data_IF_071501872793
#
_entry.id   IF_071501872793
#
_cell.length_a   1.000
_cell.length_b   1.000
_cell.length_c   1.000
_cell.angle_alpha   90.00
_cell.angle_beta   90.00
_cell.angle_gamma   90.00
#
_symmetry.space_group_name_H-M   'P 1'
#
loop_
_entity.id
_entity.type
_entity.pdbx_description
1 polymer ?
#
# COMPACT_ATOMS: atom_id res chain seq x y z
N UNK A 1 -31.94 -15.88 14.69
CA UNK A 1 -30.90 -15.89 13.29
C UNK A 1 -29.45 -16.41 13.93
N UNK A 2 -29.34 -17.45 13.35
CA UNK A 2 -27.87 -18.17 13.95
C UNK A 2 -26.81 -18.24 12.86
N UNK A 3 -25.60 -17.87 13.04
CA UNK A 3 -24.59 -17.86 12.55
C UNK A 3 -23.76 -19.03 12.33
N UNK A 4 -24.24 -19.94 11.70
CA UNK A 4 -23.07 -20.61 11.60
C UNK A 4 -21.59 -20.62 10.90
N UNK A 5 -20.82 -20.64 11.40
CA UNK A 5 -18.82 -20.35 11.31
C UNK A 5 -18.76 -21.18 9.90
N UNK A 6 -18.30 -20.15 9.25
CA UNK A 6 -17.59 -20.42 7.79
C UNK A 6 -16.15 -20.86 8.31
N UNK A 7 -15.66 -22.11 7.70
CA UNK A 7 -13.91 -21.93 7.65
C UNK A 7 -13.29 -20.68 6.81
N UNK A 8 -12.15 -20.73 7.48
CA UNK A 8 -10.86 -20.04 6.64
C UNK A 8 -10.28 -20.29 6.16
N UNK A 9 -9.54 -20.56 5.20
CA UNK A 9 -8.40 -20.16 4.22
C UNK A 9 -8.43 -19.27 3.26
N UNK A 10 -9.43 -18.17 2.92
CA UNK A 10 -9.26 -17.77 1.53
C UNK A 10 -9.08 -16.21 2.09
N UNK A 11 -9.46 -16.06 3.25
CA UNK A 11 -9.09 -14.61 4.20
C UNK A 11 -7.16 -14.15 4.53
N UNK A 12 -6.38 -15.49 4.47
CA UNK A 12 -5.18 -15.33 4.85
C UNK A 12 -3.66 -14.71 3.90
N UNK A 13 -4.57 -14.45 2.51
CA UNK A 13 -3.75 -14.21 1.50
C UNK A 13 -3.97 -12.41 1.34
N UNK A 14 -4.92 -11.69 2.57
CA UNK A 14 -5.76 -10.24 2.08
C UNK A 14 -4.92 -9.95 3.73
N UNK A 15 -5.11 -11.30 4.65
CA UNK A 15 -5.25 -10.53 6.28
C UNK A 15 -2.99 -9.99 6.28
N UNK A 16 -2.99 -9.00 5.95
CA UNK A 16 -1.31 -8.94 6.33
C UNK A 16 -0.97 -8.61 7.86
N UNK A 17 0.05 -8.96 8.36
CA UNK A 17 0.08 -9.04 10.06
C UNK A 17 0.91 -7.55 9.82
N UNK A 18 0.01 -6.49 10.31
CA UNK A 18 0.66 -5.46 10.53
C UNK A 18 1.48 -5.34 11.90
N UNK A 19 2.48 -4.95 11.47
CA UNK A 19 3.83 -4.35 12.29
C UNK A 19 3.93 -3.20 12.20
N UNK A 20 3.85 -3.10 13.75
CA UNK A 20 3.94 -1.26 13.80
C UNK A 20 5.39 -0.76 14.58
N UNK A 21 6.29 -0.30 13.69
CA UNK A 21 7.40 0.17 14.79
C UNK A 21 7.04 1.85 15.25
N UNK A 22 7.21 1.66 16.47
CA UNK A 22 7.33 3.21 17.37
C UNK A 22 8.99 3.29 17.74
N UNK A 23 9.11 4.36 17.70
CA UNK A 23 10.28 4.51 18.77
C UNK A 23 10.09 5.30 19.47
N UNK A 24 10.28 4.85 20.64
CA UNK A 24 10.10 5.87 22.14
C UNK A 24 11.68 5.87 22.62
N UNK A 25 11.56 6.93 23.51
CA UNK A 25 12.68 7.53 23.77
C UNK A 25 13.07 6.50 25.65
N UNK A 26 13.98 5.65 25.88
CA UNK A 26 14.07 4.66 27.12
C UNK A 26 13.30 3.68 27.52
N UNK A 27 14.22 1.93 27.49
CA UNK A 27 14.16 1.63 28.67
C UNK A 27 13.56 0.05 28.53
N UNK A 28 14.52 -1.04 28.30
CA UNK A 28 14.56 -2.47 29.07
C UNK A 28 12.91 -3.61 28.57
N UNK A 29 13.54 -4.76 27.91
CA UNK A 29 12.08 -5.10 27.45
C UNK A 29 13.10 -6.28 28.74
N UNK A 30 11.30 -7.28 28.87
CA UNK A 30 11.52 -8.66 28.78
C UNK A 30 9.86 -9.22 28.26
N UNK A 31 10.20 -10.70 27.88
CA UNK A 31 9.18 -11.03 26.95
C UNK A 31 9.05 -12.04 27.63
N UNK A 32 7.38 -12.94 28.17
CA UNK A 32 7.14 -14.16 27.89
C UNK A 32 6.15 -14.46 27.32
N UNK A 33 6.29 -16.12 27.13
CA UNK A 33 4.83 -16.08 26.15
C UNK A 33 5.04 -18.07 25.87
N UNK A 34 4.28 -18.69 26.24
CA UNK A 34 3.72 -20.02 25.81
C UNK A 34 3.00 -19.76 24.98
N UNK A 35 3.27 -21.20 23.46
CA UNK A 35 2.33 -21.55 22.23
C UNK A 35 2.60 -22.84 22.12
N UNK A 36 1.20 -23.14 22.07
CA UNK A 36 0.97 -24.82 21.48
C UNK A 36 0.75 -24.77 20.01
N UNK A 37 1.72 -25.72 18.94
CA UNK A 37 1.62 -24.90 17.66
C UNK A 37 0.64 -26.34 16.80
N UNK A 38 0.29 -26.01 15.44
CA UNK A 38 0.15 -27.04 14.34
C UNK A 38 0.88 -26.73 13.36
N UNK A 39 1.73 -27.86 12.66
CA UNK A 39 2.22 -27.37 11.56
C UNK A 39 1.65 -27.97 10.30
N UNK A 40 2.31 -27.21 9.24
CA UNK A 40 2.33 -27.77 7.70
C UNK A 40 3.31 -27.88 6.96
N UNK A 41 3.64 -28.66 6.29
CA UNK A 41 4.44 -28.65 5.56
C UNK A 41 4.72 -28.51 3.98
N UNK A 42 5.82 -28.03 3.68
CA UNK A 42 6.58 -26.97 2.51
C UNK A 42 6.23 -28.38 1.08
N UNK A 43 5.61 -27.49 -0.08
CA UNK A 43 5.74 -27.76 -1.10
C UNK A 43 6.77 -26.58 -2.10
N UNK A 44 7.01 -27.29 -3.04
CA UNK A 44 8.22 -26.90 -3.74
C UNK A 44 7.80 -25.47 -4.75
N UNK A 45 8.83 -25.17 -5.19
CA UNK A 45 8.36 -23.63 -5.89
C UNK A 45 8.15 -24.25 -7.36
N UNK A 46 7.28 -24.06 -7.78
CA UNK A 46 6.99 -23.83 -9.39
C UNK A 46 7.01 -22.67 -9.84
N UNK A 47 8.30 -22.53 -11.09
CA UNK A 47 8.12 -21.38 -11.50
C UNK A 47 6.99 -21.05 -12.42
N UNK A 48 6.02 -20.42 -12.47
CA UNK A 48 4.98 -20.08 -12.89
C UNK A 48 5.57 -18.92 -13.89
N UNK A 49 5.31 -19.05 -15.02
CA UNK A 49 5.28 -18.47 -16.23
C UNK A 49 4.59 -17.21 -15.43
N UNK A 50 4.86 -15.61 -16.10
CA UNK A 50 3.99 -14.84 -14.99
C UNK A 50 3.84 -14.56 -16.66
N UNK A 51 2.15 -14.60 -16.16
CA UNK A 51 1.32 -14.47 -17.68
C UNK A 51 1.23 -12.98 -17.88
N UNK A 52 1.68 -12.38 -19.10
CA UNK A 52 2.08 -10.91 -19.74
C UNK A 52 1.01 -10.37 -19.00
N UNK A 53 0.98 -9.44 -17.81
CA UNK A 53 -0.17 -8.99 -17.22
C UNK A 53 -0.41 -7.21 -18.50
N UNK A 54 -1.88 -7.09 -18.52
CA UNK A 54 -1.88 -5.56 -19.50
C UNK A 54 -1.66 -4.55 -19.05
N UNK A 55 -0.48 -4.61 -17.86
CA UNK A 55 -0.55 -3.09 -17.06
C UNK A 55 1.12 -2.77 -16.47
N UNK A 56 1.35 -2.16 -16.47
CA UNK A 56 2.45 -1.13 -16.30
C UNK A 56 3.22 -1.97 -14.75
N UNK A 57 4.19 -2.57 -15.28
CA UNK A 57 5.31 -3.37 -13.70
C UNK A 57 6.30 -2.38 -14.03
N UNK A 58 7.27 -2.52 -12.60
CA UNK A 58 8.24 -1.78 -12.82
C UNK A 58 9.68 -3.06 -12.92
N UNK A 59 9.35 -3.67 -14.22
CA UNK A 59 10.66 -4.72 -14.67
C UNK A 59 11.37 -3.49 -15.30
N UNK A 60 12.64 -3.05 -14.35
CA UNK A 60 13.88 -2.82 -14.78
C UNK A 60 14.70 -4.49 -14.59
N UNK A 61 15.59 -4.43 -15.25
CA UNK A 61 17.00 -5.16 -15.07
C UNK A 61 17.76 -5.48 -14.04
N UNK A 62 17.22 -4.75 -12.81
CA UNK A 62 17.24 -5.16 -11.29
C UNK A 62 17.46 -7.03 -11.42
N UNK A 63 17.98 -7.37 -11.67
CA UNK A 63 18.12 -8.57 -11.09
C UNK A 63 17.70 -8.76 -10.04
N UNK A 64 16.44 -9.76 -9.28
CA UNK A 64 15.71 -9.85 -8.17
C UNK A 64 16.77 -9.57 -7.32
N UNK A 65 17.87 -9.02 -6.67
CA UNK A 65 18.70 -8.06 -5.48
C UNK A 65 17.53 -8.98 -4.58
N UNK A 66 17.35 -10.01 -4.27
CA UNK A 66 17.07 -10.69 -2.60
C UNK A 66 16.93 -9.66 -1.60
N UNK A 67 17.20 -8.28 -1.61
CA UNK A 67 17.13 -7.18 -0.58
C UNK A 67 15.93 -6.52 -1.16
N UNK A 68 14.68 -6.64 -0.42
CA UNK A 68 13.84 -6.02 -0.33
C UNK A 68 14.19 -4.40 0.03
N UNK A 69 14.02 -3.19 -0.35
CA UNK A 69 14.57 -2.24 0.08
C UNK A 69 13.18 -1.40 0.78
N UNK A 70 13.27 -0.65 2.27
CA UNK A 70 11.97 0.07 2.50
C UNK A 70 13.13 1.83 2.46
N UNK A 71 11.89 2.70 1.56
CA UNK A 71 12.15 4.14 1.91
C UNK A 71 11.03 5.22 2.73
N UNK A 72 11.96 5.61 3.59
CA UNK A 72 10.94 6.21 4.45
C UNK A 72 11.25 7.87 4.20
N UNK A 73 10.25 8.44 4.07
CA UNK A 73 9.83 9.71 3.51
C UNK A 73 8.96 10.45 4.94
N UNK A 74 9.11 11.54 4.89
CA UNK A 74 8.28 12.82 5.50
C UNK A 74 7.86 13.87 4.65
N UNK A 75 6.61 14.29 4.84
CA UNK A 75 6.19 15.38 3.86
C UNK A 75 4.93 16.51 4.76
N UNK A 76 4.87 17.45 4.77
CA UNK A 76 3.96 18.78 5.79
C UNK A 76 2.47 18.19 4.93
N UNK A 77 1.69 18.06 5.87
CA UNK A 77 0.68 17.77 5.72
C UNK A 77 -0.22 19.02 5.42
N UNK A 78 0.26 19.97 5.32
CA UNK A 78 -0.17 21.08 4.92
C UNK A 78 -0.42 21.25 3.31
N UNK A 79 1.11 21.34 3.19
CA UNK A 79 1.79 21.07 1.47
C UNK A 79 0.82 20.55 0.88
N UNK A 80 0.55 19.10 1.32
CA UNK A 80 -0.01 18.05 0.60
C UNK A 80 -2.03 18.03 0.66
N UNK A 81 -2.10 18.29 1.84
CA UNK A 81 -3.39 18.87 1.91
C UNK A 81 -4.27 20.06 0.82
N UNK A 82 -2.90 20.95 0.78
CA UNK A 82 -3.27 22.50 0.21
C UNK A 82 -3.42 22.02 -1.57
N UNK A 83 -2.43 21.09 -2.11
CA UNK A 83 -2.50 20.33 -3.31
C UNK A 83 -3.59 19.56 -3.47
N UNK A 84 -3.84 18.78 -2.55
CA UNK A 84 -4.99 17.85 -2.63
C UNK A 84 -5.92 18.82 -2.79
N UNK A 85 -6.42 19.96 -2.35
CA UNK A 85 -7.39 20.72 -2.02
C UNK A 85 -7.89 21.64 -3.35
N UNK A 86 -6.31 22.15 -3.92
CA UNK A 86 -6.21 22.46 -5.29
C UNK A 86 -6.47 21.88 -6.70
N UNK A 87 -6.51 20.36 -6.67
CA UNK A 87 -6.66 19.82 -7.28
C UNK A 87 -7.76 18.79 -7.41
N UNK A 88 -8.66 19.11 -6.08
CA UNK A 88 -9.74 18.18 -6.09
C UNK A 88 -9.41 16.75 -5.68
N UNK A 89 -8.35 16.12 -4.95
CA UNK A 89 -8.06 15.07 -4.46
C UNK A 89 -8.22 14.66 -2.87
N UNK A 90 -7.31 13.27 -2.82
CA UNK A 90 -7.66 13.08 -1.59
C UNK A 90 -6.22 12.87 -1.44
N UNK A 91 -5.46 12.48 -0.29
CA UNK A 91 -4.26 11.80 0.40
C UNK A 91 -3.89 10.56 -0.99
N UNK A 92 -5.19 9.32 -0.86
CA UNK A 92 -4.80 8.18 -1.38
C UNK A 92 -4.61 8.39 -2.99
N UNK A 93 -5.29 9.51 -3.90
CA UNK A 93 -5.42 9.98 -4.77
C UNK A 93 -4.17 10.68 -5.27
N UNK A 94 -3.81 11.80 -4.35
CA UNK A 94 -2.61 12.53 -4.26
C UNK A 94 -1.35 10.98 -5.02
N UNK A 95 -1.10 10.12 -3.73
CA UNK A 95 0.07 9.34 -3.83
C UNK A 95 0.15 7.91 -5.02
N UNK A 96 -1.71 8.01 -5.21
CA UNK A 96 -1.55 7.31 -6.85
C UNK A 96 -1.24 7.96 -7.96
N UNK A 97 -1.22 9.01 -8.41
CA UNK A 97 -0.93 10.02 -9.06
C UNK A 97 0.39 10.21 -9.50
N UNK A 98 0.90 10.74 -8.07
CA UNK A 98 2.42 10.84 -8.07
C UNK A 98 3.14 9.50 -8.40
N UNK A 99 2.48 8.21 -8.14
CA UNK A 99 3.28 7.22 -8.23
C UNK A 99 3.54 7.11 -9.65
N UNK A 100 2.13 6.75 -10.35
CA UNK A 100 2.03 6.77 -11.69
C UNK A 100 2.85 7.51 -12.23
N UNK A 101 3.06 9.17 -12.34
CA UNK A 101 3.87 10.18 -13.12
C UNK A 101 5.64 9.92 -12.85
N UNK A 102 5.73 9.20 -11.84
CA UNK A 102 7.03 8.39 -10.88
C UNK A 102 7.07 7.79 -12.57
N UNK A 103 6.38 6.57 -12.23
CA UNK A 103 6.47 5.45 -13.25
C UNK A 103 6.87 5.45 -15.00
N UNK A 104 5.83 6.81 -15.40
CA UNK A 104 5.84 7.28 -16.80
C UNK A 104 7.12 7.92 -16.81
N UNK A 105 7.88 8.75 -16.19
CA UNK A 105 8.87 9.77 -16.09
C UNK A 105 10.35 8.33 -15.92
N UNK A 106 10.09 7.42 -15.65
CA UNK A 106 10.98 6.10 -15.30
C UNK A 106 10.87 5.54 -16.89
N UNK A 107 9.11 4.83 -17.07
CA UNK A 107 9.49 4.20 -18.47
C UNK A 107 8.73 4.79 -19.44
N UNK A 108 9.23 5.94 -20.12
CA UNK A 108 8.07 6.56 -20.78
C UNK A 108 7.55 6.06 -22.21
N UNK A 109 8.66 5.13 -22.14
CA UNK A 109 8.39 4.14 -23.67
C UNK A 109 7.01 3.02 -23.43
N UNK A 110 7.14 2.45 -22.47
CA UNK A 110 6.19 2.16 -21.81
C UNK A 110 4.37 2.58 -22.30
N UNK A 111 3.26 1.84 -22.79
CA UNK A 111 2.02 2.37 -23.01
C UNK A 111 1.06 1.44 -22.54
N UNK A 112 1.56 0.53 -21.35
CA UNK A 112 0.55 -0.04 -20.78
C UNK A 112 0.14 0.68 -19.79
N UNK A 113 -1.45 0.06 -19.25
CA UNK A 113 -1.93 0.87 -18.26
C UNK A 113 -1.50 1.02 -16.66
N UNK A 114 -1.48 2.16 -16.11
CA UNK A 114 -1.08 1.93 -14.40
C UNK A 114 -1.99 1.34 -13.49
N UNK A 115 -2.17 0.66 -12.89
CA UNK A 115 -2.99 0.02 -12.52
C UNK A 115 -2.56 -0.14 -10.63
N UNK A 116 -3.28 0.98 -9.69
CA UNK A 116 -2.93 0.74 -8.79
C UNK A 116 -4.06 0.29 -7.33
N UNK A 117 -3.62 -0.22 -6.81
CA UNK A 117 -4.75 -1.23 -5.35
C UNK A 117 -4.66 0.25 -4.50
N UNK A 118 -5.87 0.66 -4.39
CA UNK A 118 -6.19 1.69 -2.53
C UNK A 118 -6.35 0.97 -1.86
N UNK A 119 -5.79 0.01 -0.70
CA UNK A 119 -6.53 0.09 0.47
C UNK A 119 -7.31 0.61 0.87
N UNK A 120 -8.45 0.28 1.35
CA UNK A 120 -9.92 0.96 2.35
C UNK A 120 -10.21 -0.12 3.86
N UNK A 121 -10.16 0.62 4.56
CA UNK A 121 -11.47 0.17 5.79
C UNK A 121 -12.64 -0.22 5.22
N UNK A 122 -12.84 -1.19 5.22
CA UNK A 122 -14.53 -1.63 4.51
C UNK A 122 -15.24 -1.27 5.62
N UNK A 123 -14.70 -1.82 7.38
CA UNK A 123 -15.87 -0.89 8.79
C UNK A 123 -16.59 -0.12 8.03
N UNK A 124 -15.67 1.20 7.27
CA UNK A 124 -15.83 2.68 7.35
C UNK A 124 -17.14 2.48 6.42
N UNK A 125 -16.90 1.76 5.29
CA UNK A 125 -17.95 1.83 4.28
C UNK A 125 -19.36 1.22 4.59
N UNK A 126 -19.18 -0.28 5.30
CA UNK A 126 -20.29 -0.94 5.48
C UNK A 126 -20.92 -0.07 7.40
N UNK A 127 -20.21 1.30 7.69
CA UNK A 127 -20.28 1.58 9.00
C UNK A 127 -20.91 0.93 9.82
N UNK A 128 -19.99 0.14 9.87
CA UNK A 128 -19.96 -1.05 11.34
C UNK A 128 -17.99 -1.14 11.98
N UNK A 129 -18.10 -0.01 12.66
CA UNK A 129 -16.43 1.01 12.73
C UNK A 129 -16.21 -0.42 14.57
N UNK A 130 -17.44 -0.73 14.67
CA UNK A 130 -17.40 -1.26 16.02
C UNK A 130 -16.99 -2.57 15.91
N UNK A 131 -16.35 -2.96 15.58
CA UNK A 131 -15.82 -4.38 15.11
C UNK A 131 -14.27 -4.56 15.89
N UNK A 132 -13.56 -5.96 16.34
CA UNK A 132 -12.40 -6.32 16.47
C UNK A 132 -11.48 -6.69 15.80
N UNK A 133 -12.37 -7.47 14.23
CA UNK A 133 -12.07 -8.23 12.93
C UNK A 133 -11.61 -7.08 12.37
N UNK A 134 -9.85 -7.15 11.79
CA UNK A 134 -9.79 -5.93 10.28
C UNK A 134 -10.74 -6.07 9.47
N UNK A 135 -10.99 -5.49 8.50
CA UNK A 135 -11.74 -5.47 7.41
C UNK A 135 -11.03 -4.82 6.42
N UNK A 136 -10.07 -4.97 6.16
CA UNK A 136 -9.47 -4.34 4.91
C UNK A 136 -9.93 -4.81 3.49
N UNK A 137 -10.25 -3.98 2.51
CA UNK A 137 -10.35 -4.64 0.86
C UNK A 137 -9.37 -3.37 0.38
N UNK A 138 -9.31 -3.62 -0.98
CA UNK A 138 -8.96 -2.93 -2.08
C UNK A 138 -9.87 -2.45 -3.22
N UNK A 139 -9.59 -0.62 -3.83
CA UNK A 139 -10.28 -0.38 -4.67
C UNK A 139 -9.49 -0.30 -5.61
N UNK A 140 -9.54 -0.72 -6.97
CA UNK A 140 -8.94 -0.11 -8.35
C UNK A 140 -8.72 0.64 -8.64
N UNK A 141 -7.88 1.41 -9.01
CA UNK A 141 -7.66 2.77 -9.89
C UNK A 141 -7.23 2.17 -11.31
N UNK A 142 -7.47 2.46 -12.50
CA UNK A 142 -6.66 2.56 -13.80
C UNK A 142 -6.66 4.19 -14.12
N UNK A 143 -4.93 4.39 -13.90
CA UNK A 143 -4.72 5.54 -14.37
C UNK A 143 -3.71 5.58 -16.14
N UNK A 144 -4.22 6.59 -16.87
CA UNK A 144 -4.16 6.55 -18.56
C UNK A 144 -2.27 6.81 -18.38
N UNK A 145 -2.15 6.11 -19.66
CA UNK A 145 -0.54 5.88 -20.22
C UNK A 145 -0.36 6.70 -20.92
N UNK A 146 -1.02 8.04 -21.22
CA UNK A 146 -1.19 9.07 -21.88
C UNK A 146 -0.80 10.59 -21.68
N UNK A 147 -0.15 11.32 -22.35
CA UNK A 147 -0.34 12.52 -21.83
C UNK A 147 -1.57 13.19 -21.04
N UNK A 148 -2.24 12.56 -21.01
CA UNK A 148 -3.57 13.15 -19.90
C UNK A 148 -3.27 13.13 -18.62
N UNK A 149 -1.89 11.97 -18.13
CA UNK A 149 -1.52 12.13 -16.93
C UNK A 149 -0.51 13.24 -16.58
N UNK A 150 -0.73 14.13 -17.75
CA UNK A 150 -0.27 15.61 -17.30
C UNK A 150 -1.16 16.63 -16.55
N UNK A 151 -2.12 16.39 -16.85
CA UNK A 151 -3.28 17.22 -16.53
C UNK A 151 -3.61 16.84 -15.24
N UNK A 152 -3.26 17.69 -14.16
CA UNK A 152 -3.12 17.44 -13.00
C UNK A 152 -4.55 17.20 -12.51
N UNK A 153 -5.46 18.60 -12.59
CA UNK A 153 -6.65 18.60 -12.27
C UNK A 153 -7.47 17.56 -12.88
N UNK A 154 -7.27 16.88 -13.77
CA UNK A 154 -8.03 15.83 -14.83
C UNK A 154 -7.76 14.88 -14.22
N UNK A 155 -6.61 14.14 -13.70
CA UNK A 155 -6.52 13.17 -13.33
C UNK A 155 -7.13 12.50 -11.97
N UNK A 156 -6.70 13.89 -10.90
CA UNK A 156 -6.87 13.96 -9.58
C UNK A 156 -8.71 13.54 -9.93
N UNK A 157 -9.34 14.38 -10.39
CA UNK A 157 -10.81 14.21 -10.11
C UNK A 157 -11.45 13.01 -11.10
N UNK A 158 -10.42 11.90 -12.07
CA UNK A 158 -11.32 11.14 -12.74
C UNK A 158 -10.60 9.98 -11.39
N UNK A 159 -9.51 9.83 -10.65
CA UNK A 159 -9.37 8.99 -9.75
C UNK A 159 -10.53 8.86 -8.92
N UNK A 160 -10.26 10.22 -8.21
CA UNK A 160 -11.53 10.36 -7.11
C UNK A 160 -12.83 10.01 -7.21
N UNK A 161 -12.96 10.44 -8.83
CA UNK A 161 -14.49 9.79 -9.44
C UNK A 161 -14.70 8.05 -9.30
N UNK A 162 -13.30 7.41 -9.90
CA UNK A 162 -13.68 5.87 -9.77
C UNK A 162 -13.42 5.21 -8.38
N UNK A 163 -12.79 6.02 -7.02
CA UNK A 163 -12.79 5.40 -5.94
C UNK A 163 -14.12 6.25 -5.14
N UNK A 164 -14.91 6.88 -5.95
CA UNK A 164 -16.43 6.97 -5.42
C UNK A 164 -16.96 5.85 -5.90
N UNK A 165 -16.91 5.92 -7.20
CA UNK A 165 -18.12 4.60 -7.32
C UNK A 165 -17.71 3.32 -6.82
N UNK A 166 -16.50 3.19 -6.73
CA UNK A 166 -15.84 1.41 -6.04
C UNK A 166 -16.44 1.85 -4.61
N UNK A 167 -16.33 2.87 -3.72
CA UNK A 167 -16.54 3.24 -2.54
C UNK A 167 -17.71 2.50 -2.44
N UNK A 168 -18.40 1.65 -2.95
CA UNK A 168 -20.30 1.33 -3.07
C UNK A 168 -20.10 -0.03 -1.98
N UNK A 169 -21.27 -0.26 -0.90
CA UNK A 169 -21.43 -1.83 -0.47
C UNK A 169 -21.37 -2.44 -1.60
N UNK A 170 -22.36 -2.19 -2.38
CA UNK A 170 -22.76 -3.28 -3.41
C UNK A 170 -21.42 -3.92 -4.28
N UNK A 171 -20.31 -2.85 -4.56
CA UNK A 171 -19.09 -2.71 -5.22
C UNK A 171 -18.32 -4.02 -4.26
N UNK A 172 -18.15 -3.82 -3.23
CA UNK A 172 -17.37 -5.15 -2.37
C UNK A 172 -18.00 -6.18 -2.63
N UNK A 173 -19.33 -6.25 -1.97
CA UNK A 173 -19.96 -7.80 -1.65
C UNK A 173 -19.86 -8.25 -3.19
N UNK A 174 -19.80 -7.28 -4.45
CA UNK A 174 -19.43 -7.96 -5.72
C UNK A 174 -18.32 -8.86 -5.30
N UNK A 175 -17.11 -8.12 -5.05
CA UNK A 175 -15.81 -8.87 -5.25
C UNK A 175 -15.88 -9.65 -4.10
N UNK A 176 -16.38 -9.55 -3.46
CA UNK A 176 -16.28 -10.30 -2.33
C UNK A 176 -16.85 -12.07 -2.64
N UNK A 177 -17.74 -11.75 -3.52
CA UNK A 177 -18.93 -13.21 -4.05
C UNK A 177 -17.63 -13.29 -4.76
N UNK A 178 -16.96 -12.81 -6.02
CA UNK A 178 -16.01 -13.14 -6.49
C UNK A 178 -14.42 -13.88 -6.15
N UNK A 179 -14.08 -13.31 -5.34
CA UNK A 179 -12.87 -14.13 -4.70
C UNK A 179 -13.65 -15.18 -4.07
N UNK A 180 -15.00 -15.70 -3.20
CA UNK A 180 -15.44 -17.29 -2.96
C UNK A 180 -15.47 -18.06 -4.68
N UNK A 181 -15.79 -17.76 -5.36
CA UNK A 181 -16.07 -18.39 -6.56
C UNK A 181 -14.64 -18.69 -7.52
N UNK A 182 -13.70 -17.62 -7.29
CA UNK A 182 -12.62 -17.78 -8.43
C UNK A 182 -11.53 -18.27 -7.47
N UNK A 183 -10.55 -18.95 -6.68
CA UNK A 183 -9.61 -18.69 -6.04
C UNK A 183 -8.01 -18.13 -6.48
N UNK A 184 -8.33 -16.56 -6.26
CA UNK A 184 -6.38 -16.54 -7.09
C UNK A 184 -5.45 -17.30 -6.99
N UNK A 185 -4.74 -17.39 -7.93
CA UNK A 185 -3.29 -18.11 -7.48
C UNK A 185 -2.48 -17.13 -6.85
N UNK A 186 -1.72 -17.53 -5.72
CA UNK A 186 -1.20 -17.03 -4.32
C UNK A 186 -0.61 -16.11 -4.79
N UNK A 187 0.45 -16.40 -6.03
CA UNK A 187 1.66 -14.77 -6.74
C UNK A 187 1.17 -14.15 -7.73
N UNK A 188 -0.23 -14.01 -7.92
CA UNK A 188 -0.50 -13.62 -9.49
C UNK A 188 -0.65 -11.98 -9.18
N UNK A 189 0.73 -11.28 -10.02
CA UNK A 189 0.41 -9.82 -10.07
C UNK A 189 -0.94 -9.35 -10.45
N UNK A 190 -1.03 -8.07 -9.75
CA UNK A 190 -2.90 -7.88 -9.96
C UNK A 190 -2.48 -5.87 -10.10
N UNK A 191 -1.60 -5.34 -9.26
CA UNK A 191 -1.42 -3.75 -9.69
C UNK A 191 0.24 -3.45 -10.09
N UNK A 192 0.13 -2.35 -10.65
CA UNK A 192 1.48 -2.07 -10.44
C UNK A 192 2.02 -1.44 -9.11
N UNK A 193 1.27 -0.46 -7.98
CA UNK A 193 1.08 -0.23 -7.34
C UNK A 193 0.47 -0.53 -5.90
N UNK A 194 0.20 -0.69 -5.23
CA UNK A 194 -0.55 -0.24 -3.73
C UNK A 194 0.08 0.43 -3.18
N UNK A 195 -1.26 1.58 -2.83
CA UNK A 195 -1.17 2.57 -1.50
C UNK A 195 -2.25 2.48 -0.66
N UNK A 196 -1.41 2.97 0.64
CA UNK A 196 -2.38 2.54 1.78
C UNK A 196 -2.67 3.79 2.77
N UNK A 197 -3.95 4.59 3.23
CA UNK A 197 -3.73 5.54 4.22
C UNK A 197 -4.57 5.16 5.40
N UNK A 198 -3.88 4.08 6.20
CA UNK A 198 -4.78 3.97 7.48
C UNK A 198 -4.90 5.38 7.94
N UNK A 199 -6.24 5.47 8.48
CA UNK A 199 -6.45 6.57 10.04
C UNK A 199 -6.25 6.69 10.51
N UNK A 200 -4.47 7.19 10.83
CA UNK A 200 -4.06 7.32 12.16
C UNK A 200 -4.39 8.05 13.42
N UNK A 201 -5.28 8.93 12.83
CA UNK A 201 -5.89 10.14 14.32
C UNK A 201 -6.66 9.81 15.13
N UNK A 202 -6.27 8.55 15.55
CA UNK A 202 -6.42 7.58 16.73
C UNK A 202 -5.81 7.84 18.02
N UNK A 203 -4.36 8.31 18.07
CA UNK A 203 -3.70 8.13 19.19
C UNK A 203 -3.59 9.04 20.30
N UNK A 204 -4.97 10.29 20.50
CA UNK A 204 -5.08 11.09 20.99
C UNK A 204 -4.35 12.13 22.16
N UNK A 205 -3.85 12.06 23.08
CA UNK A 205 -3.03 12.14 23.56
C UNK A 205 -1.42 12.05 23.34
N UNK A 206 -1.30 10.59 23.17
CA UNK A 206 -0.08 9.63 22.50
C UNK A 206 0.35 10.54 21.50
N UNK A 207 -0.30 11.25 20.68
CA UNK A 207 -0.16 11.64 19.11
C UNK A 207 1.36 12.55 19.72
N UNK A 208 1.55 13.63 20.84
CA UNK A 208 2.36 14.91 21.15
C UNK A 208 3.70 13.72 21.53
N UNK A 209 4.05 12.71 21.45
CA UNK A 209 5.09 11.79 22.00
C UNK A 209 5.26 11.11 20.73
N UNK A 210 5.00 10.98 19.81
CA UNK A 210 5.03 9.90 18.79
C UNK A 210 5.82 10.70 17.06
N UNK A 211 6.94 10.75 17.26
CA UNK A 211 7.96 11.30 16.40
C UNK A 211 7.75 11.13 14.57
N UNK A 212 7.68 9.51 14.53
CA UNK A 212 7.54 8.82 13.48
C UNK A 212 6.64 7.49 13.44
N UNK A 213 5.82 7.82 12.34
CA UNK A 213 5.17 6.60 12.81
C UNK A 213 4.76 5.69 11.08
N UNK A 214 5.40 4.51 11.12
CA UNK A 214 5.62 3.93 10.21
C UNK A 214 4.90 2.73 10.08
N UNK A 215 3.82 1.89 8.88
CA UNK A 215 3.46 0.42 8.79
C UNK A 215 4.69 0.22 8.03
N UNK A 216 5.08 -1.27 7.76
CA UNK A 216 5.86 -1.86 7.35
C UNK A 216 5.18 -3.52 7.46
N UNK A 217 5.15 -3.99 5.79
CA UNK A 217 4.85 -5.81 5.81
C UNK A 217 5.34 -6.00 4.88
N UNK A 218 4.73 -7.66 4.84
CA UNK A 218 5.76 -8.36 3.56
C UNK A 218 5.20 -7.62 2.53
N UNK A 219 6.02 -7.46 1.19
CA UNK A 219 5.93 -7.24 -0.01
C UNK A 219 5.54 -8.96 -0.79
N UNK A 220 4.46 -8.65 -1.51
CA UNK A 220 3.77 -9.64 -1.72
C UNK A 220 4.08 -9.80 -3.48
N UNK A 221 4.24 -10.99 -4.22
CA UNK A 221 4.18 -10.98 -5.41
C UNK A 221 3.24 -9.97 -5.75
N UNK A 222 2.17 -9.82 -5.82
CA UNK A 222 1.12 -8.97 -6.25
C UNK A 222 1.31 -7.80 -6.86
N UNK A 223 2.12 -6.83 -6.16
CA UNK A 223 2.58 -5.66 -6.64
C UNK A 223 4.00 -5.36 -6.06
N UNK A 224 4.44 -4.43 -7.27
CA UNK A 224 6.01 -4.00 -7.38
C UNK A 224 6.67 -3.19 -5.94
N UNK A 225 5.31 -2.28 -5.80
CA UNK A 225 5.54 -1.19 -4.76
C UNK A 225 4.44 -1.52 -4.05
N UNK A 226 4.39 -0.91 -2.58
CA UNK A 226 3.57 -0.25 -1.85
C UNK A 226 3.93 0.45 -1.05
N UNK A 227 3.02 1.87 -0.75
CA UNK A 227 3.19 2.73 -0.23
C UNK A 227 2.31 3.03 1.17
N UNK A 228 2.78 2.81 2.31
CA UNK A 228 1.74 3.02 3.37
C UNK A 228 2.33 4.42 3.48
N UNK A 229 0.77 4.98 3.90
CA UNK A 229 0.83 6.92 3.93
C UNK A 229 0.42 6.76 5.68
N UNK A 230 1.23 7.13 6.83
CA UNK A 230 0.39 7.54 7.78
C UNK A 230 0.62 8.93 8.38
N UNK A 231 -0.46 9.53 9.23
CA UNK A 231 -0.49 11.11 9.20
C UNK A 231 -0.45 11.17 10.90
N UNK A 232 0.72 11.67 11.45
CA UNK A 232 0.85 12.34 12.73
C UNK A 232 1.16 13.65 13.08
N UNK A 233 0.94 14.15 13.76
CA UNK A 233 2.00 15.88 13.94
C UNK A 233 1.89 16.62 12.97
N UNK A 234 1.00 16.41 12.22
CA UNK A 234 0.79 17.68 11.03
C UNK A 234 2.06 17.08 9.97
N UNK A 235 2.11 16.08 9.93
CA UNK A 235 2.89 15.44 8.99
C UNK A 235 2.75 14.07 8.30
N UNK A 236 2.52 13.79 7.03
CA UNK A 236 2.52 12.54 6.49
C UNK A 236 3.75 11.67 6.18
N UNK A 237 3.73 10.56 7.08
CA UNK A 237 5.14 10.01 7.36
C UNK A 237 4.85 8.67 5.87
N UNK A 238 5.56 8.51 4.99
CA UNK A 238 5.47 7.53 3.66
C UNK A 238 6.63 6.97 4.06
N UNK A 239 6.41 5.48 4.01
CA UNK A 239 6.64 4.06 3.91
C UNK A 239 6.66 3.38 2.42
N UNK A 240 7.75 3.46 1.58
CA UNK A 240 7.65 3.26 0.06
C UNK A 240 9.10 1.78 0.27
N UNK A 241 7.90 0.75 0.12
CA UNK A 241 8.41 -0.61 0.05
C UNK A 241 8.86 -1.24 -1.13
N UNK A 242 9.60 -1.78 -1.45
CA UNK A 242 9.82 -2.14 -2.83
C UNK A 242 10.86 -3.57 -3.25
N UNK A 243 10.47 -4.59 -4.21
CA UNK A 243 10.79 -5.65 -4.46
C UNK A 243 12.45 -5.64 -4.38
N UNK A 244 12.94 -4.63 -5.08
CA UNK A 244 14.58 -4.56 -5.19
C UNK A 244 15.08 -3.44 -4.53
N UNK A 245 16.55 -2.99 -5.12
CA UNK A 245 17.03 -2.15 -3.96
C UNK A 245 17.39 -1.06 -4.82
N UNK A 246 17.26 -0.86 -6.03
CA UNK A 246 17.19 0.81 -6.87
C UNK A 246 16.57 1.31 -6.82
N UNK A 247 17.02 2.87 -6.73
CA UNK A 247 16.86 4.13 -6.21
C UNK A 247 16.06 4.69 -7.55
N UNK A 248 16.13 4.23 -8.62
CA UNK A 248 15.67 4.88 -9.57
C UNK A 248 14.33 5.46 -9.58
N UNK A 249 13.65 4.67 -9.13
CA UNK A 249 11.72 4.75 -9.19
C UNK A 249 11.71 5.75 -7.98
N UNK A 250 12.31 5.83 -7.22
CA UNK A 250 12.04 6.66 -5.69
C UNK A 250 13.11 8.14 -6.28
N UNK A 251 13.74 8.58 -7.11
CA UNK A 251 14.12 9.36 -7.42
C UNK A 251 13.41 9.92 -8.38
N UNK A 252 12.64 9.53 -9.25
CA UNK A 252 11.75 9.55 -10.51
C UNK A 252 10.14 10.47 -8.78
N UNK A 253 10.00 9.45 -8.12
CA UNK A 253 8.95 10.15 -7.53
C UNK A 253 9.20 11.39 -6.29
N UNK A 254 10.52 11.46 -6.09
CA UNK A 254 11.01 12.77 -5.39
C UNK A 254 10.65 14.33 -6.74
N UNK A 255 11.25 13.71 -8.03
CA UNK A 255 10.82 15.02 -8.50
C UNK A 255 9.72 15.28 -8.74
N UNK A 256 9.05 14.55 -9.30
CA UNK A 256 7.69 14.50 -9.21
C UNK A 256 6.82 15.50 -7.49
N UNK A 257 7.47 15.22 -6.74
CA UNK A 257 6.68 15.98 -5.30
C UNK A 257 7.52 17.32 -5.43
N UNK A 258 8.84 17.34 -6.25
CA UNK A 258 9.61 18.53 -6.11
C UNK A 258 8.76 19.61 -7.44
N UNK A 259 8.29 19.00 -8.40
CA UNK A 259 7.45 19.53 -9.58
C UNK A 259 6.32 19.69 -8.80
N UNK A 260 5.67 19.29 -8.05
CA UNK A 260 4.20 19.77 -7.09
C UNK A 260 4.32 21.04 -6.06
N UNK A 261 6.16 21.59 -6.15
CA UNK A 261 5.97 22.87 -4.90
C UNK A 261 5.85 21.95 -3.49
N UNK A 262 6.14 20.13 -3.22
CA UNK A 262 6.22 19.97 -2.17
C UNK A 262 7.26 19.45 -1.55
N UNK A 263 7.92 20.32 -0.41
CA UNK A 263 9.06 19.69 0.47
C UNK A 263 9.10 18.18 0.55
N UNK A 264 10.06 17.79 0.85
CA UNK A 264 10.29 16.03 0.98
C UNK A 264 11.65 15.86 1.91
N UNK A 265 11.15 15.92 3.23
CA UNK A 265 12.56 14.83 3.79
C UNK A 265 12.41 13.59 3.88
N UNK A 266 13.59 13.21 3.16
CA UNK A 266 14.21 11.77 3.18
C UNK A 266 14.87 11.67 4.63
N UNK A 267 14.42 10.57 4.96
CA UNK A 267 14.19 10.51 6.77
C UNK A 267 15.95 9.16 6.46
N UNK A 268 15.68 7.76 5.56
CA UNK A 268 16.56 6.66 6.01
C UNK A 268 15.88 5.73 4.50
N UNK A 269 16.46 4.55 4.42
CA UNK A 269 16.75 3.50 3.74
C UNK A 269 17.51 2.28 4.67
N UNK A 270 16.43 1.35 4.15
CA UNK A 270 16.67 0.06 5.13
C UNK A 270 15.92 -1.24 4.70
N UNK A 271 16.59 -2.55 4.73
CA UNK A 271 15.59 -3.49 4.44
C UNK A 271 14.90 -4.03 4.84
N UNK A 272 14.05 -4.28 4.06
CA UNK A 272 12.48 -4.80 4.70
C UNK A 272 13.22 -5.68 5.73
N UNK A 273 12.67 -5.67 6.87
CA UNK A 273 13.03 -6.37 8.16
C UNK A 273 12.16 -6.60 8.38
N UNK A 274 10.97 -7.49 8.17
CA UNK A 274 10.06 -8.37 9.24
C UNK A 274 10.48 -8.94 10.30
N UNK A 275 9.99 -8.50 11.56
CA UNK A 275 10.69 -9.35 12.59
C UNK A 275 10.63 -10.57 12.67
N UNK A 276 11.32 -11.37 12.65
CA UNK A 276 11.96 -12.23 12.47
C UNK A 276 11.13 -13.67 13.22
N UNK A 277 10.31 -13.88 12.71
CA UNK A 277 8.95 -14.86 13.57
C UNK A 277 9.95 -16.07 12.25
N UNK A 278 10.77 -16.74 13.13
CA UNK A 278 11.88 -18.15 12.46
C UNK A 278 9.87 -18.92 12.58
N UNK A 279 10.02 -19.42 11.28
CA UNK A 279 8.77 -20.91 11.28
C UNK A 279 8.99 -21.65 12.72
N UNK A 280 8.05 -21.29 13.06
CA UNK A 280 7.86 -22.72 14.09
C UNK A 280 8.24 -24.02 13.52
#
# INVERSE_FOLDING_TARGET
MSFTSLPMPALSLMCEQFTYATRKAVGKRRNTSLSAGIGIDSAEARKSACADSDFFRLDEETEYDNRKTAFYLKLSESQVMEYCKKHNGSPNVFASVMLARAARRLAHDDKNAIIVLVAVDCKAIFKIRNNYRAYAGNLTLSLPSDEKLNNTTEVFTMARNQLKQHAGTEYINRELKKMKTTPMPPDAPMASFTVSYPDTRSFKELSNHIEELYVTTSLSKITDMLCKITCINNCFFLAFLQSFSSRCFLDCFLEELKSANIDCEFLREEPIRLCEIKPL
#
